data_IF_014316554262
#
_entry.id   IF_014316554262
#
_cell.length_a   1.000
_cell.length_b   1.000
_cell.length_c   1.000
_cell.angle_alpha   90.00
_cell.angle_beta   90.00
_cell.angle_gamma   90.00
#
_symmetry.space_group_name_H-M   'P 1'
#
loop_
_entity.id
_entity.type
_entity.pdbx_description
1 polymer ?
#
# COMPACT_ATOMS: atom_id res chain seq x y z
N UNK A 1 -3.81 -12.50 13.26
CA UNK A 1 -3.80 -11.52 12.05
C UNK A 1 -3.22 -10.13 12.77
N UNK A 2 -3.00 -9.18 11.93
CA UNK A 2 -2.28 -7.89 12.12
C UNK A 2 -3.63 -6.98 11.52
N UNK A 3 -3.68 -5.63 12.86
CA UNK A 3 -4.96 -4.66 12.82
C UNK A 3 -4.35 -3.66 12.38
N UNK A 4 -5.27 -2.72 11.14
CA UNK A 4 -4.65 -1.66 10.52
C UNK A 4 -6.02 -0.73 10.82
N UNK A 5 -6.20 0.65 11.34
CA UNK A 5 -6.68 1.92 11.47
C UNK A 5 -6.86 1.89 10.23
N UNK A 6 -8.28 1.69 9.62
CA UNK A 6 -8.73 2.28 8.28
C UNK A 6 -9.66 3.69 7.95
N UNK A 7 -8.58 4.85 7.35
CA UNK A 7 -9.20 6.03 7.33
C UNK A 7 -9.22 5.96 5.67
N UNK A 8 -10.70 6.78 5.67
CA UNK A 8 -11.47 6.84 4.23
C UNK A 8 -12.20 5.36 3.67
N UNK A 9 -12.60 4.89 2.67
CA UNK A 9 -12.76 4.21 2.50
C UNK A 9 -11.95 2.43 2.18
N UNK A 10 -12.44 1.88 2.63
CA UNK A 10 -11.79 0.34 2.06
C UNK A 10 -11.21 0.22 1.09
N UNK A 11 -9.74 0.18 1.07
CA UNK A 11 -9.33 -0.41 -0.26
C UNK A 11 -9.83 -1.71 -0.73
N UNK A 12 -9.99 -1.47 -2.33
CA UNK A 12 -10.93 -2.83 -2.91
C UNK A 12 -9.86 -4.19 -3.09
N UNK A 13 -8.60 -3.86 -2.73
CA UNK A 13 -7.15 -4.98 -2.83
C UNK A 13 -7.21 -5.26 -1.62
N UNK A 14 -6.95 -6.93 -1.11
CA UNK A 14 -6.52 -7.29 -0.34
C UNK A 14 -5.30 -7.17 0.50
N UNK A 15 -4.82 -5.90 1.17
CA UNK A 15 -4.39 -5.93 1.87
C UNK A 15 -3.25 -6.86 2.97
N UNK A 16 -3.73 -7.92 3.35
CA UNK A 16 -4.09 -8.78 4.37
C UNK A 16 -4.24 -7.98 5.74
N UNK A 17 -4.98 -6.89 6.43
CA UNK A 17 -5.00 -6.60 7.09
C UNK A 17 -6.42 -6.42 7.67
N UNK A 18 -6.68 -6.60 9.19
CA UNK A 18 -8.01 -6.70 9.17
C UNK A 18 -8.41 -5.01 10.27
N UNK A 19 -9.20 -4.58 9.24
CA UNK A 19 -9.42 -3.09 9.09
C UNK A 19 -10.44 -2.70 10.63
N UNK A 20 -10.09 -2.08 11.59
CA UNK A 20 -11.04 -1.60 12.73
C UNK A 20 -10.76 0.26 12.41
N UNK A 21 -11.42 0.48 13.06
CA UNK A 21 -11.65 1.98 12.90
C UNK A 21 -11.23 3.15 14.31
N UNK A 22 -10.92 2.03 15.64
CA UNK A 22 -10.53 2.53 16.77
C UNK A 22 -9.39 1.62 17.47
N UNK A 23 -8.55 1.86 18.35
CA UNK A 23 -7.27 1.37 18.81
C UNK A 23 -8.48 -0.02 19.31
N UNK A 24 -7.16 -1.53 19.62
CA UNK A 24 -5.96 -1.36 19.46
C UNK A 24 -5.44 -1.98 18.03
N UNK A 25 -4.70 -1.16 17.13
CA UNK A 25 -4.02 -1.46 15.73
C UNK A 25 -2.82 -1.34 15.62
N UNK A 26 -1.58 -2.05 15.31
CA UNK A 26 -0.57 -1.83 14.57
C UNK A 26 0.32 -1.38 13.09
N UNK A 27 -0.80 -0.92 12.48
CA UNK A 27 -0.62 -0.28 11.14
C UNK A 27 -1.85 0.98 11.21
N UNK A 28 -1.47 1.37 10.45
CA UNK A 28 -3.07 2.52 9.49
C UNK A 28 -2.69 2.53 8.02
N UNK A 29 -3.76 2.52 7.66
CA UNK A 29 -4.03 2.66 6.06
C UNK A 29 -5.09 3.39 5.88
N UNK A 30 -4.94 4.19 4.93
CA UNK A 30 -5.50 5.49 4.33
C UNK A 30 -5.98 4.59 2.64
N UNK A 31 -7.14 3.98 2.68
CA UNK A 31 -7.90 3.57 1.95
C UNK A 31 -8.44 4.50 0.37
N UNK A 32 -8.43 5.88 1.11
CA UNK A 32 -9.39 6.56 -0.07
C UNK A 32 -8.93 8.16 0.77
N UNK A 33 -8.40 8.92 -0.87
CA UNK A 33 -8.50 11.15 0.32
C UNK A 33 -9.30 11.40 -0.97
N UNK A 34 -10.06 12.45 -0.67
CA UNK A 34 -10.37 13.53 -1.71
C UNK A 34 -9.85 14.43 -2.04
N UNK A 35 -9.75 15.30 -3.06
CA UNK A 35 -9.08 16.41 -3.43
C UNK A 35 -8.90 17.24 -1.84
N UNK A 36 -9.92 17.91 -1.58
CA UNK A 36 -9.65 18.68 -0.47
C UNK A 36 -9.28 17.61 0.88
N UNK A 37 -9.11 16.48 1.14
CA UNK A 37 -8.47 15.91 1.94
C UNK A 37 -6.86 15.81 1.77
N UNK A 38 -6.77 15.65 0.65
CA UNK A 38 -5.54 15.02 0.11
C UNK A 38 -4.37 16.74 -0.02
N UNK A 39 -4.99 17.65 -0.29
CA UNK A 39 -4.48 19.04 0.02
C UNK A 39 -4.14 19.61 1.44
N UNK A 40 -5.17 19.03 2.50
CA UNK A 40 -5.17 19.38 3.91
C UNK A 40 -5.04 18.86 4.99
N UNK A 41 -4.43 17.38 4.20
CA UNK A 41 -4.27 16.28 4.89
C UNK A 41 -3.44 16.33 6.51
N UNK A 42 -4.09 16.38 7.68
CA UNK A 42 -4.07 16.39 9.02
C UNK A 42 -4.58 16.04 9.81
N UNK A 43 -4.86 14.55 9.66
CA UNK A 43 -5.94 13.37 10.32
C UNK A 43 -4.72 12.64 11.62
N UNK A 44 -4.95 13.75 12.91
CA UNK A 44 -5.00 13.31 14.15
C UNK A 44 -4.09 11.39 14.34
N UNK A 45 -4.85 10.61 14.04
CA UNK A 45 -4.65 9.33 14.18
C UNK A 45 -2.89 9.25 13.62
N UNK A 46 -3.12 9.81 12.27
CA UNK A 46 -2.06 9.15 11.31
C UNK A 46 -0.91 9.98 11.90
N UNK A 47 -1.06 10.58 11.78
CA UNK A 47 -0.25 11.57 12.56
C UNK A 47 0.71 11.09 14.16
N UNK A 48 -0.29 10.65 15.13
CA UNK A 48 0.07 10.07 16.13
C UNK A 48 0.72 8.82 15.75
N UNK A 49 0.00 7.99 14.26
CA UNK A 49 0.82 6.37 14.26
C UNK A 49 2.18 6.91 13.54
N UNK A 50 2.07 8.14 13.31
CA UNK A 50 3.90 8.25 12.66
C UNK A 50 4.71 8.50 13.53
N UNK A 51 4.71 9.75 14.69
CA UNK A 51 5.04 9.80 16.23
C UNK A 51 5.67 8.52 16.90
N UNK A 52 4.53 7.31 16.67
CA UNK A 52 4.24 5.92 17.87
C UNK A 52 5.86 5.16 16.96
N UNK A 53 5.72 5.23 15.53
CA UNK A 53 6.85 4.84 14.43
C UNK A 53 6.01 3.71 13.64
N UNK A 54 4.63 3.87 14.24
CA UNK A 54 3.36 2.78 13.18
C UNK A 54 3.78 2.78 11.69
N UNK A 55 3.42 1.58 10.70
CA UNK A 55 3.73 1.79 9.74
C UNK A 55 2.21 2.30 8.86
N UNK A 56 2.36 3.35 8.30
CA UNK A 56 0.98 4.28 7.85
C UNK A 56 1.52 3.98 6.05
N UNK A 57 0.18 3.23 5.16
CA UNK A 57 0.09 2.84 4.38
C UNK A 57 -0.89 3.56 3.76
N UNK A 58 -0.55 3.82 2.21
CA UNK A 58 -1.99 4.81 1.58
C UNK A 58 -2.26 4.22 0.17
N UNK A 59 -3.46 3.68 0.36
CA UNK A 59 -3.98 3.07 -1.15
C UNK A 59 -4.30 4.07 -2.19
N UNK A 60 -3.21 3.93 -3.40
CA UNK A 60 -2.69 4.76 -4.33
C UNK A 60 -4.39 4.82 -5.43
N UNK A 61 -4.65 3.39 -5.22
CA UNK A 61 -6.24 3.61 -6.38
C UNK A 61 -7.15 4.51 -5.32
N UNK A 62 -7.31 4.67 -4.59
CA UNK A 62 -7.90 5.62 -3.37
C UNK A 62 -7.96 6.70 -3.53
N UNK A 63 -6.79 7.63 -4.56
CA UNK A 63 -6.58 8.75 -4.46
C UNK A 63 -7.31 9.08 -6.05
N UNK A 64 -7.82 10.59 -5.65
CA UNK A 64 -8.30 11.24 -7.29
C UNK A 64 -7.73 11.32 -8.37
N UNK A 65 -8.05 11.24 -9.31
CA UNK A 65 -7.66 11.49 -10.41
C UNK A 65 -6.59 12.58 -10.67
N UNK A 66 -5.89 12.25 -11.93
CA UNK A 66 -5.10 13.54 -12.21
C UNK A 66 -6.10 14.51 -12.74
N UNK A 67 -5.92 16.21 -12.26
CA UNK A 67 -6.89 16.84 -12.47
C UNK A 67 -6.75 17.49 -13.66
N UNK A 68 -7.26 18.25 -14.46
CA UNK A 68 -7.31 18.48 -15.57
C UNK A 68 -6.69 20.18 -16.09
N UNK A 69 -7.21 20.69 -14.69
CA UNK A 69 -6.21 21.85 -13.77
C UNK A 69 -4.83 21.65 -13.81
N UNK A 70 -3.58 22.59 -14.19
CA UNK A 70 -2.20 22.25 -14.03
C UNK A 70 -1.57 22.64 -12.43
N UNK A 71 -2.31 23.84 -12.39
CA UNK A 71 -1.92 24.48 -11.22
C UNK A 71 -2.57 23.73 -9.78
N UNK A 72 -4.22 22.95 -10.21
CA UNK A 72 -4.43 22.12 -9.22
C UNK A 72 -3.28 20.17 -8.96
N UNK A 73 -2.91 20.26 -9.96
CA UNK A 73 -1.93 18.96 -10.54
C UNK A 73 -0.56 19.05 -9.64
N UNK A 74 -0.24 20.24 -9.68
CA UNK A 74 0.97 20.84 -8.91
C UNK A 74 0.96 20.44 -7.37
N UNK A 75 -0.50 21.43 -6.90
CA UNK A 75 -0.40 21.50 -5.95
C UNK A 75 -0.83 19.59 -4.93
N UNK A 76 -1.35 19.03 -5.81
CA UNK A 76 -1.88 17.59 -5.32
C UNK A 76 -0.49 16.77 -5.71
N UNK A 77 0.42 17.08 -6.57
CA UNK A 77 1.71 16.49 -6.20
C UNK A 77 2.31 17.03 -5.40
N UNK A 78 2.82 18.01 -4.87
CA UNK A 78 3.15 18.81 -3.51
C UNK A 78 2.41 18.13 -2.30
N UNK A 79 1.38 17.88 -2.30
CA UNK A 79 1.09 17.05 -1.03
C UNK A 79 1.19 15.54 -0.72
N UNK A 80 1.16 15.20 -2.18
CA UNK A 80 1.37 13.36 -2.14
C UNK A 80 3.15 13.37 -1.62
N UNK A 81 3.28 14.04 -2.34
CA UNK A 81 5.68 14.45 -1.52
C UNK A 81 5.31 14.36 -0.26
N UNK A 82 4.50 15.58 0.67
CA UNK A 82 4.40 15.22 1.84
C UNK A 82 4.69 14.60 2.68
N UNK A 83 3.50 13.68 2.39
CA UNK A 83 2.90 12.24 2.89
C UNK A 83 4.18 11.66 2.95
N UNK A 84 4.60 11.65 1.93
CA UNK A 84 6.27 10.61 1.32
C UNK A 84 7.14 10.91 2.48
N UNK A 85 7.68 12.28 2.52
CA UNK A 85 8.23 12.84 3.11
C UNK A 85 8.05 12.55 5.19
N UNK A 86 6.96 12.88 5.72
CA UNK A 86 6.37 12.16 6.71
C UNK A 86 6.92 10.82 6.85
N UNK A 87 7.00 9.57 5.77
CA UNK A 87 6.83 8.44 6.23
C UNK A 87 5.98 7.57 5.63
N UNK A 88 4.86 8.24 4.98
CA UNK A 88 3.99 7.18 4.66
C UNK A 88 3.99 6.41 3.64
N UNK A 89 3.59 5.16 3.16
CA UNK A 89 4.36 4.13 2.07
C UNK A 89 3.29 3.99 1.72
N UNK A 90 3.17 4.65 -0.29
CA UNK A 90 2.26 4.13 -0.94
C UNK A 90 1.85 2.84 -1.46
N UNK A 91 0.79 2.05 -1.65
CA UNK A 91 0.84 0.89 -1.60
C UNK A 91 -0.62 0.79 -3.16
N UNK A 92 -0.65 0.16 -3.75
CA UNK A 92 -1.32 0.25 -4.77
C UNK A 92 -2.06 -1.24 -4.43
N UNK A 93 -2.16 -1.98 -3.06
CA UNK A 93 -2.39 -2.86 -3.03
C UNK A 93 -2.23 -4.38 -4.06
N UNK A 94 -0.93 -3.80 -5.28
CA UNK A 94 -0.71 -4.71 -5.87
C UNK A 94 0.89 -4.01 -5.28
N UNK A 95 1.11 -4.81 -3.92
CA UNK A 95 2.05 -5.41 -3.29
C UNK A 95 1.93 -6.76 -4.23
N UNK A 96 2.95 -6.52 -5.72
CA UNK A 96 3.67 -7.55 -5.90
C UNK A 96 4.30 -7.91 -5.17
N UNK A 97 4.02 -9.50 -4.77
CA UNK A 97 3.98 -9.89 -3.51
C UNK A 97 5.73 -10.26 -3.76
N UNK A 98 6.80 -9.63 -3.46
CA UNK A 98 8.02 -10.14 -3.41
C UNK A 98 7.92 -11.94 -2.91
N UNK A 99 8.08 -12.50 -4.15
CA UNK A 99 8.32 -14.11 -4.20
C UNK A 99 9.49 -14.48 -3.94
N UNK A 100 9.49 -15.12 -2.69
CA UNK A 100 11.26 -15.72 -2.34
C UNK A 100 11.30 -17.12 -3.03
N UNK A 101 12.38 -17.69 -2.98
CA UNK A 101 12.64 -18.74 -3.41
C UNK A 101 11.82 -20.10 -2.53
N UNK A 102 11.56 -19.70 -1.37
CA UNK A 102 11.19 -20.91 -0.80
C UNK A 102 9.76 -20.57 -1.01
N UNK A 103 9.11 -20.09 -1.14
CA UNK A 103 7.76 -19.50 -1.42
C UNK A 103 7.25 -19.83 -3.43
N UNK A 104 8.34 -19.33 -4.13
CA UNK A 104 8.39 -20.05 -5.09
C UNK A 104 8.33 -21.72 -5.46
N UNK A 105 9.20 -22.41 -4.88
CA UNK A 105 9.40 -23.69 -4.75
C UNK A 105 7.69 -24.03 -4.00
N UNK A 106 6.97 -23.72 -3.51
CA UNK A 106 5.73 -23.70 -2.79
C UNK A 106 4.73 -24.06 -3.95
N UNK A 107 4.87 -22.49 -5.03
CA UNK A 107 3.71 -22.50 -5.65
C UNK A 107 4.36 -23.60 -6.77
N UNK A 108 5.31 -23.40 -7.20
CA UNK A 108 5.56 -24.49 -8.41
C UNK A 108 5.30 -26.36 -8.08
N UNK A 109 5.39 -26.38 -6.45
CA UNK A 109 4.80 -28.14 -6.30
C UNK A 109 3.20 -27.99 -6.21
N UNK A 110 2.72 -26.69 -5.86
CA UNK A 110 1.23 -26.57 -5.50
C UNK A 110 0.18 -26.71 -7.45
N UNK A 111 1.25 -26.47 -8.66
CA UNK A 111 0.89 -26.02 -9.87
C UNK A 111 0.42 -24.57 -10.02
N UNK A 112 0.70 -23.65 -9.34
CA UNK A 112 0.23 -22.19 -9.40
C UNK A 112 1.23 -20.98 -9.57
N UNK A 113 0.69 -20.33 -10.45
CA UNK A 113 1.23 -19.04 -11.03
C UNK A 113 1.40 -18.12 -9.57
N UNK A 114 2.26 -17.64 -9.73
CA UNK A 114 2.70 -16.20 -9.14
C UNK A 114 1.28 -15.26 -9.94
N UNK A 115 1.20 -14.20 -8.59
CA UNK A 115 0.13 -13.15 -9.07
C UNK A 115 0.54 -12.51 -9.83
N UNK A 116 -0.87 -12.32 -10.90
CA UNK A 116 -0.36 -11.26 -11.96
C UNK A 116 0.70 -9.83 -11.41
N UNK A 117 1.43 -9.47 -12.04
CA UNK A 117 2.72 -8.47 -11.75
C UNK A 117 3.81 -9.11 -10.44
N UNK A 118 3.27 -9.78 -9.68
CA UNK A 118 4.25 -10.13 -8.37
C UNK A 118 6.28 -10.20 -9.25
N UNK A 119 6.75 -9.46 -7.81
CA UNK A 119 8.69 -9.40 -8.45
C UNK A 119 8.81 -10.70 -7.62
N UNK A 120 9.45 -11.46 -8.72
CA UNK A 120 10.24 -12.67 -8.27
C UNK A 120 11.71 -12.37 -8.01
N UNK A 121 12.35 -12.87 -7.13
CA UNK A 121 13.77 -12.81 -6.49
C UNK A 121 14.53 -13.06 -8.11
N UNK A 122 15.77 -13.49 -8.38
CA UNK A 122 16.59 -14.00 -8.78
C UNK A 122 16.50 -15.33 -8.96
N UNK A 123 16.63 -15.93 -7.72
CA UNK A 123 16.57 -17.52 -7.57
C UNK A 123 14.85 -18.15 -7.72
N UNK A 124 14.37 -17.44 -6.96
CA UNK A 124 12.71 -17.46 -6.97
C UNK A 124 12.39 -17.51 -8.73
N UNK A 125 12.71 -17.00 -9.68
CA UNK A 125 12.57 -16.79 -10.75
C UNK A 125 12.93 -17.60 -11.94
N UNK A 126 14.26 -18.15 -11.54
CA UNK A 126 14.68 -19.79 -11.86
C UNK A 126 14.04 -20.76 -11.70
N UNK A 127 13.46 -20.65 -10.03
CA UNK A 127 12.91 -21.68 -9.54
C UNK A 127 11.32 -21.25 -10.53
N UNK A 128 11.13 -20.47 -10.65
CA UNK A 128 9.44 -21.25 -11.56
C UNK A 128 10.00 -21.09 -13.24
N UNK A 129 10.77 -20.74 -13.66
CA UNK A 129 11.38 -20.81 -14.86
C UNK A 129 11.44 -22.10 -15.77
N UNK A 130 12.23 -23.38 -14.36
CA UNK A 130 12.25 -24.58 -14.60
C UNK A 130 13.48 -24.53 -15.20
N UNK A 131 14.39 -24.08 -15.42
CA UNK A 131 16.09 -24.23 -15.54
C UNK A 131 16.86 -24.46 -14.82
N UNK A 132 17.10 -25.80 -14.70
CA UNK A 132 17.78 -26.85 -14.18
C UNK A 132 19.77 -25.79 -13.68
#
# INVERSE_FOLDING_TARGET
MTRALLIGKEPAAELGYDYVMEAPYDAVVIGSLTLSQLLRFREERVLSALAEGKPVYLYTPGLPEAPKNRMLSGSLASAQRELKNWGVLFTDGGRKKLITAEEARGLRAAGKLPSPGAVLTPLAKEIMEGKK
#
